data_IF_625192411218
#
_entry.id   IF_625192411218
#
_cell.length_a   1.000
_cell.length_b   1.000
_cell.length_c   1.000
_cell.angle_alpha   90.00
_cell.angle_beta   90.00
_cell.angle_gamma   90.00
#
_symmetry.space_group_name_H-M   'P 1'
#
loop_
_entity.id
_entity.type
_entity.pdbx_description
1 polymer ?
#
# COMPACT_ATOMS: atom_id res chain seq x y z
N UNK A 1 50.69 -9.53 17.34
CA UNK A 1 50.49 -9.19 15.78
C UNK A 1 49.04 -9.34 15.39
N UNK A 2 48.43 -8.17 15.09
CA UNK A 2 47.31 -8.41 15.21
C UNK A 2 46.71 -8.58 13.27
N UNK A 3 45.98 -10.44 13.82
CA UNK A 3 45.75 -11.01 12.89
C UNK A 3 45.18 -10.45 11.56
N UNK A 4 45.75 -9.73 10.82
CA UNK A 4 44.98 -9.01 9.55
C UNK A 4 43.95 -9.45 8.69
N UNK A 5 44.20 -10.86 8.78
CA UNK A 5 42.69 -11.57 8.07
C UNK A 5 41.56 -11.57 9.04
N UNK A 6 42.04 -11.62 9.60
CA UNK A 6 40.78 -11.57 10.52
C UNK A 6 39.65 -10.60 11.07
N UNK A 7 40.46 -9.33 10.80
CA UNK A 7 39.91 -7.68 10.69
C UNK A 7 39.24 -7.43 8.97
N UNK A 8 39.82 -8.35 7.92
CA UNK A 8 39.39 -8.07 6.87
C UNK A 8 37.98 -9.19 6.73
N UNK A 9 37.90 -10.21 7.17
CA UNK A 9 36.50 -11.18 7.37
C UNK A 9 35.61 -10.65 8.22
N UNK A 10 35.43 -9.32 9.36
CA UNK A 10 34.75 -8.85 9.79
C UNK A 10 34.43 -7.52 9.08
N UNK A 11 35.22 -6.91 8.57
CA UNK A 11 34.51 -5.52 7.59
C UNK A 11 33.68 -6.10 6.79
N UNK A 12 33.85 -7.42 6.10
CA UNK A 12 33.43 -7.93 4.74
C UNK A 12 31.90 -8.91 5.36
N UNK A 13 31.10 -9.00 6.43
CA UNK A 13 30.33 -9.73 6.81
C UNK A 13 29.81 -8.42 7.31
N UNK A 14 30.27 -7.31 7.89
CA UNK A 14 29.70 -5.80 8.17
C UNK A 14 28.72 -5.25 6.93
N UNK A 15 29.27 -5.35 5.93
CA UNK A 15 28.77 -4.71 4.57
C UNK A 15 27.88 -5.59 3.94
N UNK A 16 27.95 -6.94 3.99
CA UNK A 16 26.54 -7.76 3.31
C UNK A 16 25.68 -8.48 4.59
N UNK A 17 25.37 -7.53 5.61
CA UNK A 17 24.70 -7.32 6.63
C UNK A 17 23.65 -5.75 6.35
N UNK A 18 24.51 -4.44 6.02
CA UNK A 18 23.82 -3.63 5.53
C UNK A 18 22.75 -3.85 4.55
N UNK A 19 22.97 -4.93 3.68
CA UNK A 19 22.01 -5.18 2.05
C UNK A 19 20.92 -5.64 2.40
N UNK A 20 20.27 -6.52 3.52
CA UNK A 20 19.31 -7.18 3.99
C UNK A 20 18.33 -6.80 4.79
N UNK A 21 18.72 -5.55 5.10
CA UNK A 21 17.93 -4.04 6.15
C UNK A 21 16.95 -3.86 4.88
N UNK A 22 17.68 -3.23 3.80
CA UNK A 22 17.03 -2.60 2.78
C UNK A 22 15.88 -3.76 1.59
N UNK A 23 15.93 -4.80 1.79
CA UNK A 23 15.22 -5.52 1.03
C UNK A 23 14.17 -5.43 1.19
N UNK A 24 13.45 -5.79 2.70
CA UNK A 24 12.57 -5.83 3.43
C UNK A 24 11.41 -4.59 2.63
N UNK A 25 11.85 -3.60 1.81
CA UNK A 25 10.89 -2.16 1.15
C UNK A 25 10.64 -2.62 0.09
N UNK A 26 10.96 -3.74 -0.99
CA UNK A 26 10.13 -3.93 -2.17
C UNK A 26 9.56 -4.54 -2.18
N UNK A 27 8.34 -4.30 -0.97
CA UNK A 27 6.56 -5.03 -1.15
C UNK A 27 5.87 -3.79 -0.47
N UNK A 28 6.33 -2.62 -0.08
CA UNK A 28 5.19 -1.72 0.36
C UNK A 28 4.47 -1.03 -1.12
N UNK A 29 3.49 -0.57 -1.36
CA UNK A 29 2.78 -0.01 -2.55
C UNK A 29 2.93 1.67 -1.54
N UNK A 30 3.84 2.12 -2.68
CA UNK A 30 4.04 3.89 -2.23
C UNK A 30 2.11 3.95 -2.28
N UNK A 31 1.88 5.59 -1.28
CA UNK A 31 1.07 5.83 -1.33
C UNK A 31 0.39 6.65 -2.74
N UNK A 32 1.73 7.40 -2.94
CA UNK A 32 1.40 7.91 -4.58
C UNK A 32 1.25 7.03 -5.65
N UNK A 33 1.96 6.10 -5.74
CA UNK A 33 1.78 4.84 -6.72
C UNK A 33 0.24 4.10 -6.87
N UNK A 34 -0.26 4.12 -5.35
CA UNK A 34 -1.46 3.55 -5.44
C UNK A 34 -2.70 4.29 -6.04
N UNK A 35 -2.95 5.76 -5.18
CA UNK A 35 -3.32 6.94 -6.03
C UNK A 35 -3.21 7.11 -7.39
N UNK A 36 -1.86 6.79 -7.77
CA UNK A 36 -2.21 6.72 -10.16
C UNK A 36 -2.99 5.60 -9.88
N UNK A 37 -2.40 4.41 -9.58
CA UNK A 37 -2.95 3.02 -10.23
C UNK A 37 -5.08 3.11 -9.52
N UNK A 38 -5.00 4.00 -8.76
CA UNK A 38 -6.40 4.27 -8.65
C UNK A 38 -7.01 4.83 -9.18
N UNK A 39 -6.55 6.45 -9.44
CA UNK A 39 -7.00 7.22 -10.77
C UNK A 39 -7.09 6.49 -11.94
N UNK A 40 -6.35 5.48 -12.45
CA UNK A 40 -6.10 4.82 -13.85
C UNK A 40 -7.28 4.06 -13.83
N UNK A 41 -7.42 3.63 -12.45
CA UNK A 41 -9.22 2.19 -12.51
C UNK A 41 -9.65 3.04 -12.65
N UNK A 42 -10.12 4.22 -12.19
CA UNK A 42 -11.34 4.85 -12.36
C UNK A 42 -11.48 5.82 -13.91
N UNK A 43 -10.62 5.92 -14.66
CA UNK A 43 -10.75 6.24 -15.75
C UNK A 43 -10.81 5.41 -16.73
N UNK A 44 -10.26 3.83 -16.29
CA UNK A 44 -10.80 2.61 -17.35
C UNK A 44 -12.28 2.00 -16.74
N UNK A 45 -12.99 2.79 -16.23
CA UNK A 45 -14.40 2.94 -15.11
C UNK A 45 -15.53 3.81 -16.14
N UNK A 46 -14.73 4.76 -16.85
CA UNK A 46 -14.95 5.70 -17.57
C UNK A 46 -15.61 7.14 -16.72
N UNK A 47 -14.66 7.29 -15.94
CA UNK A 47 -14.60 8.35 -14.80
C UNK A 47 -13.67 9.31 -15.66
N UNK A 48 -14.43 10.65 -15.53
CA UNK A 48 -13.14 11.65 -16.10
C UNK A 48 -12.31 11.83 -15.28
N UNK A 49 -11.10 12.10 -15.92
CA UNK A 49 -9.45 12.36 -14.96
C UNK A 49 -9.53 13.39 -13.81
N UNK A 50 -10.40 14.09 -13.80
CA UNK A 50 -10.63 15.47 -12.67
C UNK A 50 -11.20 14.31 -11.29
N UNK A 51 -12.54 13.90 -12.44
CA UNK A 51 -13.57 13.20 -10.77
C UNK A 51 -12.65 12.05 -10.68
N UNK A 52 -11.49 11.02 -11.05
CA UNK A 52 -11.32 10.25 -10.86
C UNK A 52 -10.21 10.38 -10.02
N UNK A 53 -9.16 11.97 -10.33
CA UNK A 53 -8.40 12.27 -9.31
C UNK A 53 -8.69 13.04 -7.69
N UNK A 54 -10.32 13.34 -7.64
CA UNK A 54 -10.95 13.74 -6.95
C UNK A 54 -11.37 12.79 -5.71
N UNK A 55 -12.38 12.01 -6.76
CA UNK A 55 -12.22 10.35 -6.21
C UNK A 55 -11.47 10.00 -5.02
N UNK A 56 -10.42 9.64 -5.53
CA UNK A 56 -8.98 8.83 -5.23
C UNK A 56 -8.47 9.50 -4.11
N UNK A 57 -7.87 10.91 -4.27
CA UNK A 57 -7.76 12.08 -3.06
C UNK A 57 -8.63 11.80 -1.98
N UNK A 58 -10.28 12.01 -2.12
CA UNK A 58 -11.45 11.76 -1.39
C UNK A 58 -11.14 10.84 -0.34
N UNK A 59 -10.55 9.89 -1.16
CA UNK A 59 -11.20 7.73 -0.66
C UNK A 59 -9.67 7.82 0.33
N UNK A 60 -8.79 8.19 -0.26
CA UNK A 60 -7.47 7.92 0.51
C UNK A 60 -6.99 8.61 2.00
N UNK A 61 -7.49 10.09 1.60
CA UNK A 61 -7.56 11.09 2.98
C UNK A 61 -8.18 9.63 4.12
N UNK A 62 -9.81 9.88 3.76
CA UNK A 62 -10.70 9.34 4.44
C UNK A 62 -10.28 8.10 5.27
N UNK A 63 -9.71 7.48 4.29
CA UNK A 63 -9.62 6.24 4.90
C UNK A 63 -7.60 6.35 5.79
N UNK A 64 -7.12 7.34 5.47
CA UNK A 64 -6.02 7.68 6.50
C UNK A 64 -6.42 8.32 7.78
N UNK A 65 -7.64 9.38 7.79
CA UNK A 65 -8.36 9.75 8.97
C UNK A 65 -8.99 8.85 9.74
N UNK A 66 -9.17 7.76 9.39
CA UNK A 66 -9.84 6.88 10.08
C UNK A 66 -8.74 5.96 10.50
N UNK A 67 -7.57 5.59 10.09
CA UNK A 67 -6.62 4.63 10.70
C UNK A 67 -5.29 5.67 10.63
N UNK A 68 -4.23 5.00 9.52
CA UNK A 68 -3.11 5.81 9.82
C UNK A 68 -2.60 4.81 8.05
N UNK A 69 -1.76 6.46 7.53
CA UNK A 69 -0.91 5.83 6.13
C UNK A 69 -0.20 4.39 6.18
N UNK A 70 0.21 3.49 6.82
CA UNK A 70 0.35 2.91 6.76
C UNK A 70 -0.63 0.88 6.84
N UNK A 71 -1.69 1.70 7.96
CA UNK A 71 -2.47 0.80 8.45
C UNK A 71 -3.54 0.45 6.65
N UNK A 72 -3.38 2.14 6.05
CA UNK A 72 -4.41 1.58 4.34
C UNK A 72 -3.76 1.24 3.79
N UNK A 73 -2.72 1.29 3.18
CA UNK A 73 -1.45 0.80 2.67
C UNK A 73 -1.33 -0.95 2.91
N UNK A 74 -1.13 -1.29 3.81
CA UNK A 74 -1.39 -2.74 4.51
C UNK A 74 -2.76 -3.47 4.20
N UNK A 75 -3.92 -2.75 4.41
CA UNK A 75 -5.26 -3.53 4.02
C UNK A 75 -5.53 -3.05 2.59
N UNK A 76 -4.97 -2.55 1.44
CA UNK A 76 -4.93 -2.03 0.19
C UNK A 76 -4.12 -3.48 -0.04
N UNK A 77 -2.73 -3.83 0.39
CA UNK A 77 -1.94 -4.78 -0.16
C UNK A 77 -2.71 -6.23 0.08
N UNK A 78 -3.30 -6.18 1.47
CA UNK A 78 -4.06 -7.33 1.65
C UNK A 78 -5.15 -7.94 0.68
N UNK A 79 -6.20 -6.95 0.62
CA UNK A 79 -7.09 -7.07 -0.66
C UNK A 79 -6.44 -7.10 -1.63
N UNK A 80 -5.66 -6.47 -2.09
CA UNK A 80 -5.25 -7.05 -3.83
C UNK A 80 -4.51 -8.08 -3.59
N UNK A 81 -4.14 -8.99 -2.89
CA UNK A 81 -3.59 -10.27 -2.67
C UNK A 81 -4.27 -11.03 -2.34
N UNK A 82 -5.66 -10.85 -1.64
CA UNK A 82 -6.24 -12.02 -1.12
C UNK A 82 -7.00 -12.80 -2.26
N UNK A 83 -7.01 -13.87 -1.56
CA UNK A 83 -8.27 -15.09 -2.45
C UNK A 83 -9.21 -14.69 -2.29
N UNK A 84 -9.99 -15.25 -3.50
CA UNK A 84 -11.73 -15.58 -3.43
C UNK A 84 -12.22 -15.92 -2.12
N UNK A 85 -11.62 -16.41 -1.58
CA UNK A 85 -12.31 -17.73 -0.51
C UNK A 85 -12.19 -16.83 0.64
N UNK A 86 -11.00 -15.88 0.80
CA UNK A 86 -10.82 -14.95 2.22
C UNK A 86 -11.81 -13.73 1.70
N UNK A 87 -12.49 -12.96 0.72
CA UNK A 87 -12.87 -12.15 0.38
C UNK A 87 -13.95 -12.29 0.65
N UNK A 88 -14.74 -13.54 0.64
CA UNK A 88 -16.02 -14.27 1.11
C UNK A 88 -16.03 -14.54 2.18
N UNK A 89 -15.60 -15.26 3.42
CA UNK A 89 -15.06 -15.58 4.36
C UNK A 89 -15.62 -14.63 5.76
N UNK A 90 -15.25 -13.16 5.27
CA UNK A 90 -15.39 -11.90 6.54
C UNK A 90 -14.15 -12.12 7.25
N UNK A 91 -13.20 -12.75 6.83
CA UNK A 91 -12.04 -12.25 7.40
C UNK A 91 -11.17 -11.07 7.21
N UNK A 92 -11.79 -9.98 5.85
CA UNK A 92 -10.73 -9.25 5.10
C UNK A 92 -12.04 -7.98 5.70
N UNK A 93 -13.24 -7.66 6.61
CA UNK A 93 -14.04 -6.84 7.38
C UNK A 93 -13.16 -5.55 7.51
N UNK A 94 -12.30 -5.60 8.20
CA UNK A 94 -11.37 -4.70 8.33
C UNK A 94 -10.93 -3.51 7.17
N UNK A 95 -10.34 -4.64 6.34
CA UNK A 95 -9.80 -4.09 4.86
C UNK A 95 -10.56 -3.52 4.02
N UNK A 96 -11.82 -4.64 4.23
CA UNK A 96 -13.12 -3.66 3.33
C UNK A 96 -13.87 -2.48 3.74
N UNK A 97 -13.79 -2.34 4.83
CA UNK A 97 -14.11 -0.95 5.63
C UNK A 97 -12.96 0.18 5.24
N UNK A 98 -12.07 0.29 5.43
CA UNK A 98 -10.85 0.61 5.15
C UNK A 98 -10.64 1.12 3.35
N UNK A 99 -10.53 -0.03 2.96
CA UNK A 99 -10.65 0.54 1.24
C UNK A 99 -11.27 0.41 0.62
N UNK A 100 -12.81 -0.36 0.59
CA UNK A 100 -13.63 -0.26 -0.17
C UNK A 100 -15.37 0.54 0.34
N UNK A 101 -15.19 0.66 1.95
CA UNK A 101 -16.51 0.97 1.88
C UNK A 101 -15.81 2.70 2.27
N UNK A 102 -14.83 3.70 2.42
CA UNK A 102 -14.09 4.48 1.85
C UNK A 102 -14.36 5.06 0.64
N UNK A 103 -13.99 4.55 -0.31
CA UNK A 103 -14.23 5.05 -1.98
C UNK A 103 -15.57 4.63 -2.23
N UNK A 104 -16.17 3.92 -1.77
CA UNK A 104 -17.95 4.19 -1.96
C UNK A 104 -18.23 5.10 -1.31
N UNK A 105 -17.78 5.63 -0.34
CA UNK A 105 -18.44 6.79 0.20
C UNK A 105 -17.92 8.48 -0.08
N UNK A 106 -17.17 8.34 -0.63
CA UNK A 106 -16.21 9.39 -1.63
C UNK A 106 -17.25 9.07 -2.89
N UNK A 107 -17.33 8.30 -3.71
CA UNK A 107 -18.03 7.95 -4.98
C UNK A 107 -19.38 8.40 -4.68
N UNK A 108 -19.93 8.18 -4.00
CA UNK A 108 -21.79 8.64 -3.78
C UNK A 108 -21.84 10.34 -2.96
N UNK A 109 -20.56 10.74 -2.55
CA UNK A 109 -20.26 12.06 -1.78
C UNK A 109 -19.71 12.87 -2.95
N UNK A 110 -19.47 12.67 -3.93
CA UNK A 110 -18.70 13.59 -5.37
C UNK A 110 -19.97 13.24 -6.58
N UNK A 111 -21.33 12.38 -6.35
CA UNK A 111 -22.16 11.99 -7.32
C UNK A 111 -21.90 11.22 -8.27
N UNK A 112 -20.75 10.44 -8.13
CA UNK A 112 -20.19 9.03 -8.95
C UNK A 112 -21.18 7.72 -9.19
#
# INVERSE_FOLDING_TARGET
MVNVRVIFAVLVLMIMSGCAALQQQMGAVSLDSYIQGCIYRGQEQGISSDKASELCHCHVNAAIEKSSRQEFLDAASRLANATKEEKLSGALKHEMVLVKHTFKQCKTSLGL
#
